data_IF_522582496568
#
_entry.id   IF_522582496568
#
_cell.length_a   1.000
_cell.length_b   1.000
_cell.length_c   1.000
_cell.angle_alpha   90.00
_cell.angle_beta   90.00
_cell.angle_gamma   90.00
#
_symmetry.space_group_name_H-M   'P 1'
#
loop_
_entity.id
_entity.type
_entity.pdbx_description
1 polymer ?
#
# COMPACT_ATOMS: atom_id res chain seq x y z
N UNK A 1 -6.89 20.45 23.55
CA UNK A 1 -6.74 19.26 23.69
C UNK A 1 -6.89 18.37 22.74
N UNK A 2 -5.77 18.20 22.17
CA UNK A 2 -5.54 17.76 21.16
C UNK A 2 -5.51 15.95 21.00
N UNK A 3 -6.70 15.66 20.80
CA UNK A 3 -6.59 14.05 20.36
C UNK A 3 -5.52 13.67 19.98
N UNK A 4 -4.96 12.21 20.38
CA UNK A 4 -4.04 11.93 19.92
C UNK A 4 -4.70 10.79 19.13
N UNK A 5 -4.58 10.82 17.95
CA UNK A 5 -4.57 9.49 16.44
C UNK A 5 -4.04 8.19 17.13
N UNK A 6 -4.91 7.12 17.25
CA UNK A 6 -4.23 6.37 18.11
C UNK A 6 -4.15 5.25 16.44
N UNK A 7 -2.95 4.95 16.12
CA UNK A 7 -2.81 4.44 14.68
C UNK A 7 -2.62 2.68 15.21
N UNK A 8 -3.65 1.98 14.53
CA UNK A 8 -3.84 0.64 14.26
C UNK A 8 -3.06 0.00 13.09
N UNK A 9 -1.56 -0.52 13.60
CA UNK A 9 -0.68 -1.62 12.39
C UNK A 9 -1.36 -2.92 12.08
N UNK A 10 -1.35 -3.07 10.82
CA UNK A 10 -1.84 -4.27 10.49
C UNK A 10 -0.47 -4.53 9.73
N UNK A 11 -0.31 -5.82 10.06
CA UNK A 11 0.80 -7.07 9.63
C UNK A 11 0.13 -7.19 7.70
N UNK A 12 1.26 -6.53 6.80
CA UNK A 12 0.39 -6.81 5.11
C UNK A 12 1.38 -7.92 4.46
N UNK A 13 2.46 -8.36 4.53
CA UNK A 13 3.25 -9.20 4.04
C UNK A 13 4.65 -9.27 4.68
N UNK A 14 5.73 -10.00 4.67
CA UNK A 14 6.97 -10.22 4.10
C UNK A 14 7.83 -9.82 3.42
N UNK A 15 8.64 -8.81 3.69
CA UNK A 15 9.99 -8.23 3.11
C UNK A 15 9.95 -9.49 1.43
N UNK A 16 10.26 -10.06 1.73
CA UNK A 16 10.83 -11.24 0.69
C UNK A 16 8.99 -11.66 -0.55
N UNK A 17 8.01 -11.19 -0.28
CA UNK A 17 7.15 -11.01 -0.81
C UNK A 17 6.73 -9.92 -1.72
N UNK A 18 7.76 -8.63 -1.32
CA UNK A 18 6.92 -7.54 -2.08
C UNK A 18 8.72 -7.23 -3.25
N UNK A 19 8.50 -7.11 -4.33
CA UNK A 19 9.63 -6.83 -5.43
C UNK A 19 9.96 -5.33 -5.23
N UNK A 20 11.16 -5.40 -6.13
CA UNK A 20 11.78 -3.67 -5.82
C UNK A 20 11.08 -3.15 -7.18
N UNK A 21 10.41 -2.19 -7.19
CA UNK A 21 9.73 -1.28 -8.28
C UNK A 21 8.49 -1.51 -8.56
N UNK A 22 7.78 -2.74 -7.97
CA UNK A 22 6.87 -3.70 -7.70
C UNK A 22 5.50 -2.96 -6.95
N UNK A 23 4.25 -3.11 -7.16
CA UNK A 23 3.38 -2.84 -6.18
C UNK A 23 2.54 -4.22 -5.86
N UNK A 24 2.49 -4.47 -4.72
CA UNK A 24 1.89 -5.48 -4.04
C UNK A 24 0.50 -5.03 -3.90
N UNK A 25 -0.65 -5.30 -3.79
CA UNK A 25 -2.03 -4.89 -3.60
C UNK A 25 -1.95 -6.29 -1.85
N UNK A 26 -2.78 -5.75 -1.30
CA UNK A 26 -3.46 -6.07 0.26
C UNK A 26 -4.70 -5.60 0.73
N UNK A 27 -5.57 -6.45 1.78
CA UNK A 27 -6.90 -6.35 1.79
C UNK A 27 -6.63 -6.20 3.63
N UNK A 28 -6.80 -4.98 4.23
CA UNK A 28 -6.93 -4.83 5.34
C UNK A 28 -8.38 -5.16 6.37
N UNK A 29 -8.44 -4.94 7.70
CA UNK A 29 -8.89 -5.75 8.48
C UNK A 29 -10.93 -5.49 7.89
N UNK A 30 -10.42 -3.85 7.54
CA UNK A 30 -11.90 -3.29 7.39
C UNK A 30 -12.47 -2.86 6.48
N UNK A 31 -11.49 -3.94 5.03
CA UNK A 31 -12.23 -3.95 3.62
C UNK A 31 -11.51 -3.07 3.13
N UNK A 32 -10.59 -1.98 3.19
CA UNK A 32 -9.57 -1.00 2.75
C UNK A 32 -8.63 -1.53 1.54
N UNK A 33 -8.62 -1.03 0.17
CA UNK A 33 -7.49 -1.95 0.02
C UNK A 33 -6.27 -1.07 -0.28
N UNK A 34 -5.41 -1.22 -0.31
CA UNK A 34 -3.89 -0.85 -0.22
C UNK A 34 -2.91 -1.27 -1.18
N UNK A 35 -2.07 -0.53 -1.71
CA UNK A 35 -1.00 -0.98 -2.97
C UNK A 35 0.37 -0.41 -2.02
N UNK A 36 1.45 -1.81 -1.79
CA UNK A 36 2.45 -1.63 -0.52
C UNK A 36 3.25 -1.58 -2.30
N UNK A 37 4.45 -0.69 -2.03
CA UNK A 37 5.65 -0.90 -2.96
C UNK A 37 6.83 -0.57 -2.54
N UNK A 38 8.12 -1.22 -2.82
CA UNK A 38 9.52 -1.28 -2.51
C UNK A 38 10.24 -0.45 -3.39
N UNK A 39 10.84 0.81 -3.07
CA UNK A 39 11.48 1.44 -4.02
C UNK A 39 12.86 0.58 -4.39
N UNK A 40 13.54 1.27 -5.30
CA UNK A 40 15.50 0.70 -5.73
C UNK A 40 16.18 0.92 -4.93
N UNK A 41 15.45 1.96 -4.23
CA UNK A 41 16.49 2.33 -2.69
C UNK A 41 16.32 1.73 -1.64
N UNK A 42 15.00 0.62 -1.25
CA UNK A 42 14.75 -0.08 -0.32
C UNK A 42 13.59 0.75 0.35
N UNK A 43 13.06 1.71 0.54
CA UNK A 43 11.91 2.82 0.54
C UNK A 43 10.80 2.11 0.66
N UNK A 44 9.93 2.03 1.82
CA UNK A 44 8.58 1.38 1.54
C UNK A 44 7.29 2.81 1.57
N UNK A 45 6.25 2.16 0.42
CA UNK A 45 5.56 3.19 0.24
C UNK A 45 4.25 2.46 0.38
N UNK A 46 2.96 2.99 1.05
CA UNK A 46 1.66 2.31 0.92
C UNK A 46 0.55 3.48 0.41
N UNK A 47 0.09 3.00 -0.49
CA UNK A 47 -1.49 4.45 -0.64
C UNK A 47 -2.45 3.75 -1.02
N UNK A 48 -3.49 4.08 -1.19
CA UNK A 48 -4.91 3.46 -1.62
C UNK A 48 -4.83 2.44 -2.74
N UNK A 49 -5.33 1.13 -2.96
CA UNK A 49 -5.01 0.80 -4.29
C UNK A 49 -6.00 1.20 -5.29
N UNK A 50 -7.25 1.49 -4.84
CA UNK A 50 -8.34 2.07 -5.61
C UNK A 50 -7.96 3.52 -6.29
N UNK A 51 -7.87 3.46 -7.63
CA UNK A 51 -7.84 4.80 -8.48
C UNK A 51 -8.99 5.97 -8.21
N UNK A 52 -8.41 7.18 -7.98
CA UNK A 52 -9.70 8.17 -7.27
C UNK A 52 -10.42 8.87 -8.87
N UNK A 53 -9.80 8.69 -10.11
CA UNK A 53 -10.27 9.22 -11.27
C UNK A 53 -11.51 7.56 -11.66
N UNK A 54 -10.82 6.38 -12.37
CA UNK A 54 -11.75 5.80 -12.42
C UNK A 54 -12.78 4.65 -11.48
N UNK A 55 -12.22 4.71 -10.31
CA UNK A 55 -12.82 3.62 -9.05
C UNK A 55 -12.15 2.30 -9.60
N UNK A 56 -10.94 2.13 -10.07
CA UNK A 56 -10.59 0.69 -10.42
C UNK A 56 -9.62 0.22 -9.44
N UNK A 57 -9.59 -0.97 -8.38
CA UNK A 57 -8.65 -1.54 -7.98
C UNK A 57 -7.46 -1.81 -8.41
N UNK A 58 -6.96 -0.57 -9.04
CA UNK A 58 -5.48 -1.24 -10.07
C UNK A 58 -4.43 -0.49 -9.80
N UNK A 59 -3.69 0.46 -8.55
CA UNK A 59 -2.50 0.88 -8.37
C UNK A 59 -1.33 0.27 -8.12
N UNK A 60 -1.49 -0.74 -7.23
CA UNK A 60 -0.49 -1.89 -7.26
C UNK A 60 -0.05 -2.18 -8.76
N UNK A 61 -0.90 -2.18 -9.94
CA UNK A 61 -0.17 -2.28 -11.20
C UNK A 61 0.50 -1.50 -11.91
N UNK A 62 0.34 -0.02 -11.39
CA UNK A 62 0.98 1.12 -11.66
C UNK A 62 2.54 0.89 -12.23
N UNK A 63 3.33 1.37 -12.82
CA UNK A 63 4.68 1.25 -13.45
C UNK A 63 5.80 2.36 -12.11
N UNK A 64 6.58 1.76 -11.80
CA UNK A 64 7.17 3.01 -10.58
C UNK A 64 8.74 3.08 -11.64
N UNK A 65 9.18 4.16 -11.86
CA UNK A 65 10.27 4.95 -12.39
C UNK A 65 10.42 5.88 -13.74
#
# INVERSE_FOLDING_TARGET
MTAVDEWIWVDVCGVDALPAAFGVAALLPDGVQVAVFRTVSDEYYALSNVDPFSGAAVLARGIVG
#
